data_IF_607495827135
#
_entry.id   IF_607495827135
#
_cell.length_a   1.000
_cell.length_b   1.000
_cell.length_c   1.000
_cell.angle_alpha   90.00
_cell.angle_beta   90.00
_cell.angle_gamma   90.00
#
_symmetry.space_group_name_H-M   'P 1'
#
loop_
_entity.id
_entity.type
_entity.pdbx_description
1 polymer ?
#
# COMPACT_ATOMS: atom_id res chain seq x y z
N UNK A 1 29.53 64.46 -18.43
CA UNK A 1 30.66 63.91 -18.96
C UNK A 1 30.83 62.65 -18.73
N UNK A 2 31.42 61.86 -20.51
CA UNK A 2 32.52 61.61 -20.85
C UNK A 2 32.75 60.34 -20.04
N UNK A 3 32.77 59.21 -20.65
CA UNK A 3 33.63 58.44 -21.63
C UNK A 3 34.72 57.73 -21.25
N UNK A 4 35.54 56.76 -21.82
CA UNK A 4 35.08 55.45 -22.68
C UNK A 4 35.19 54.31 -22.26
N UNK A 5 34.66 53.33 -23.52
CA UNK A 5 34.98 52.73 -24.89
C UNK A 5 36.18 52.28 -25.33
N UNK A 6 36.08 50.64 -25.83
CA UNK A 6 37.08 49.94 -26.36
C UNK A 6 35.95 48.94 -27.13
N UNK A 7 36.84 48.56 -28.46
CA UNK A 7 36.14 47.41 -29.39
C UNK A 7 37.15 46.28 -29.94
N UNK A 8 36.36 45.08 -30.04
CA UNK A 8 36.14 43.81 -30.85
C UNK A 8 37.57 43.32 -31.11
N UNK A 9 37.61 42.80 -31.88
CA UNK A 9 37.32 42.05 -32.84
C UNK A 9 36.67 40.56 -32.64
N UNK A 10 36.28 39.21 -33.11
CA UNK A 10 35.32 38.69 -34.29
C UNK A 10 36.28 38.31 -35.47
N UNK A 11 35.76 37.38 -36.28
CA UNK A 11 36.40 36.36 -37.01
C UNK A 11 37.20 35.24 -36.69
N UNK A 12 37.93 33.90 -37.38
CA UNK A 12 37.76 34.07 -38.62
C UNK A 12 37.26 32.18 -38.96
N UNK A 13 36.76 31.63 -40.15
CA UNK A 13 36.27 30.50 -40.48
C UNK A 13 37.32 29.35 -41.27
N UNK A 14 37.23 28.17 -41.51
CA UNK A 14 37.87 27.23 -42.17
C UNK A 14 37.22 25.89 -42.80
N UNK A 15 37.57 25.45 -43.72
CA UNK A 15 36.79 24.03 -44.21
C UNK A 15 37.65 23.53 -45.59
N UNK A 16 37.77 22.51 -45.05
CA UNK A 16 38.02 21.02 -46.10
C UNK A 16 37.73 19.96 -45.47
N UNK A 17 37.05 18.91 -46.61
CA UNK A 17 36.95 18.74 -47.70
C UNK A 17 38.06 17.33 -48.02
N UNK A 18 37.70 16.06 -48.06
CA UNK A 18 38.20 15.24 -49.68
C UNK A 18 37.42 13.71 -49.45
N UNK A 19 36.79 13.31 -49.82
CA UNK A 19 36.68 12.91 -51.34
C UNK A 19 37.54 11.41 -51.22
N UNK A 20 36.66 9.86 -51.15
CA UNK A 20 36.09 9.38 -51.81
C UNK A 20 36.55 7.80 -52.42
N UNK A 21 36.20 7.07 -52.82
CA UNK A 21 36.50 5.93 -53.60
C UNK A 21 37.17 4.60 -52.80
N UNK A 22 37.48 3.33 -52.89
CA UNK A 22 36.90 2.52 -54.19
C UNK A 22 35.82 1.46 -53.52
N UNK A 23 35.62 0.48 -54.41
CA UNK A 23 35.19 -0.62 -54.66
C UNK A 23 35.19 -2.06 -55.35
N UNK A 24 35.14 -3.34 -54.57
CA UNK A 24 35.77 -4.65 -55.27
C UNK A 24 36.79 -5.00 -55.29
N UNK A 25 36.79 -6.65 -54.85
CA UNK A 25 37.17 -7.87 -55.68
C UNK A 25 36.48 -9.09 -55.15
N UNK A 26 36.71 -10.29 -55.71
CA UNK A 26 36.59 -11.10 -55.53
C UNK A 26 37.52 -12.59 -55.89
N UNK A 27 37.44 -13.89 -55.31
CA UNK A 27 37.70 -15.40 -55.26
C UNK A 27 39.66 -15.49 -55.02
N UNK A 28 39.91 -16.37 -54.24
CA UNK A 28 39.12 -18.21 -55.20
C UNK A 28 39.27 -18.62 -54.06
N UNK A 29 38.64 -20.16 -54.28
CA UNK A 29 38.63 -21.40 -53.43
C UNK A 29 40.23 -22.35 -53.36
N UNK A 30 40.48 -22.78 -52.58
CA UNK A 30 41.30 -24.12 -52.41
C UNK A 30 40.35 -25.05 -51.41
N UNK A 31 40.42 -26.60 -52.14
CA UNK A 31 39.63 -28.09 -51.41
C UNK A 31 40.66 -27.94 -50.39
N UNK A 32 39.46 -29.07 -49.41
CA UNK A 32 39.84 -30.05 -48.56
C UNK A 32 40.87 -30.77 -48.08
N UNK A 33 40.88 -30.44 -46.59
CA UNK A 33 41.32 -31.61 -46.07
C UNK A 33 40.85 -31.71 -44.55
N UNK A 34 40.15 -33.03 -44.01
CA UNK A 34 40.01 -34.05 -43.06
C UNK A 34 40.94 -34.72 -43.13
N UNK A 35 41.01 -34.88 -41.97
CA UNK A 35 40.37 -36.26 -40.86
C UNK A 35 40.67 -35.83 -39.46
N UNK A 36 40.24 -36.57 -38.30
CA UNK A 36 40.48 -36.84 -36.91
C UNK A 36 40.49 -36.13 -36.00
N UNK A 37 39.58 -35.60 -35.11
CA UNK A 37 39.30 -35.51 -33.82
C UNK A 37 40.67 -35.65 -32.95
N UNK A 38 40.86 -35.03 -32.40
CA UNK A 38 41.52 -35.10 -30.76
C UNK A 38 41.09 -34.65 -29.62
N UNK A 39 40.57 -35.59 -29.09
CA UNK A 39 39.60 -35.38 -27.94
C UNK A 39 39.51 -34.30 -26.72
N UNK A 40 39.15 -33.10 -26.74
CA UNK A 40 38.75 -32.27 -26.15
C UNK A 40 38.51 -33.09 -24.77
N UNK A 41 38.56 -32.78 -23.69
CA UNK A 41 38.24 -33.34 -22.52
C UNK A 41 36.73 -32.03 -22.20
N UNK A 42 35.24 -33.19 -22.02
CA UNK A 42 34.22 -32.15 -21.90
C UNK A 42 34.02 -31.49 -20.70
N UNK A 43 34.68 -30.30 -21.00
CA UNK A 43 33.85 -29.12 -19.60
C UNK A 43 32.13 -29.43 -19.89
N UNK A 44 31.53 -29.91 -18.15
CA UNK A 44 30.54 -30.03 -18.45
C UNK A 44 29.60 -28.60 -18.15
N UNK A 45 29.09 -28.76 -19.48
CA UNK A 45 27.44 -28.16 -19.48
C UNK A 45 26.97 -28.21 -18.58
N UNK A 46 26.76 -27.96 -17.68
CA UNK A 46 25.53 -27.22 -16.96
C UNK A 46 24.19 -27.39 -17.89
N UNK A 47 23.79 -28.23 -17.76
CA UNK A 47 22.55 -28.82 -18.59
C UNK A 47 21.14 -28.07 -17.65
N UNK A 48 20.97 -26.90 -18.22
CA UNK A 48 20.16 -25.93 -16.83
C UNK A 48 18.53 -26.78 -17.57
N UNK A 49 18.69 -27.52 -16.59
CA UNK A 49 16.98 -28.27 -17.37
C UNK A 49 15.73 -27.02 -17.09
N UNK A 50 15.62 -26.30 -18.58
CA UNK A 50 14.09 -25.61 -18.25
C UNK A 50 13.33 -26.27 -17.79
N UNK A 51 12.98 -25.28 -16.31
CA UNK A 51 11.50 -25.72 -15.38
C UNK A 51 10.32 -25.60 -16.61
N UNK A 52 9.63 -26.47 -16.48
CA UNK A 52 8.68 -26.88 -17.17
C UNK A 52 7.88 -25.48 -17.21
N UNK A 53 7.52 -24.80 -18.28
CA UNK A 53 7.03 -23.71 -18.78
C UNK A 53 6.09 -23.04 -17.95
N UNK A 54 6.20 -22.31 -16.61
CA UNK A 54 5.11 -22.01 -15.62
C UNK A 54 3.85 -21.37 -16.33
N UNK A 55 3.00 -21.63 -16.56
CA UNK A 55 1.36 -20.58 -16.81
C UNK A 55 1.88 -19.35 -16.36
N UNK A 56 1.49 -18.54 -17.35
CA UNK A 56 1.58 -16.81 -16.49
C UNK A 56 0.66 -16.20 -15.87
N UNK A 57 0.83 -15.60 -15.06
CA UNK A 57 0.05 -15.19 -14.13
C UNK A 57 -1.14 -14.76 -14.80
N UNK A 58 -1.49 -14.50 -15.72
CA UNK A 58 -2.76 -14.07 -16.15
C UNK A 58 -3.47 -15.75 -16.94
N UNK A 59 -2.57 -16.66 -16.98
CA UNK A 59 -2.97 -17.87 -17.40
C UNK A 59 -3.26 -18.82 -16.27
N UNK A 60 -2.98 -18.23 -15.10
CA UNK A 60 -3.42 -18.12 -13.46
C UNK A 60 -4.55 -18.03 -12.93
N UNK A 61 -4.36 -16.59 -13.22
CA UNK A 61 -5.82 -15.96 -12.68
C UNK A 61 -7.17 -16.06 -13.41
N UNK A 62 -7.22 -16.38 -14.86
CA UNK A 62 -8.34 -16.80 -15.69
C UNK A 62 -8.90 -18.03 -15.10
N UNK A 63 -8.51 -18.68 -13.74
CA UNK A 63 -9.32 -19.83 -13.74
C UNK A 63 -9.35 -19.80 -11.70
N UNK A 64 -8.78 -18.81 -11.04
CA UNK A 64 -9.65 -18.46 -9.86
C UNK A 64 -10.88 -18.29 -9.55
N UNK A 65 -11.37 -18.99 -8.62
CA UNK A 65 -12.52 -18.49 -8.23
C UNK A 65 -12.74 -17.84 -7.65
N UNK A 66 -13.65 -16.66 -7.24
CA UNK A 66 -14.67 -16.16 -6.42
C UNK A 66 -13.93 -16.35 -4.95
N UNK A 67 -14.09 -17.43 -4.29
CA UNK A 67 -13.44 -18.10 -2.54
C UNK A 67 -12.12 -18.51 -2.69
N UNK A 68 -11.17 -18.06 -4.20
CA UNK A 68 -9.64 -18.16 -3.86
C UNK A 68 -8.83 -17.03 -3.91
N UNK A 69 -8.93 -15.95 -4.27
CA UNK A 69 -8.72 -15.01 -4.06
C UNK A 69 -8.64 -14.10 -2.75
N UNK A 70 -7.40 -13.38 -2.13
CA UNK A 70 -7.64 -13.57 -0.90
C UNK A 70 -8.27 -12.00 -0.57
N UNK A 71 -8.95 -11.72 0.35
CA UNK A 71 -9.60 -10.79 -0.01
C UNK A 71 -8.83 -9.79 1.76
N UNK A 72 -7.58 -9.61 1.70
CA UNK A 72 -6.41 -9.41 2.30
C UNK A 72 -5.40 -9.08 1.81
N UNK A 73 -5.66 -8.11 -0.20
CA UNK A 73 -5.05 -7.64 -0.87
C UNK A 73 -3.81 -6.83 0.06
N UNK A 74 -2.62 -6.62 0.06
CA UNK A 74 -1.96 -5.70 1.07
C UNK A 74 -2.06 -4.37 1.05
N UNK A 75 -1.45 -3.69 2.19
CA UNK A 75 -1.67 -2.21 2.26
C UNK A 75 -1.24 -1.30 0.54
N UNK A 76 -1.80 -0.42 -0.31
CA UNK A 76 -1.14 -0.48 -1.51
C UNK A 76 0.04 0.28 -1.38
N UNK A 77 1.08 -0.06 -2.39
CA UNK A 77 2.44 0.66 -2.33
C UNK A 77 2.30 1.76 -2.14
N UNK A 78 3.20 2.65 -1.92
CA UNK A 78 3.51 3.75 -1.84
C UNK A 78 1.98 4.58 -0.94
N UNK A 79 1.09 4.26 0.07
CA UNK A 79 0.32 4.89 0.43
C UNK A 79 0.94 5.53 1.88
N UNK A 80 0.78 7.16 1.55
CA UNK A 80 1.17 8.08 2.46
C UNK A 80 0.17 8.28 3.64
N UNK A 81 0.42 7.79 4.86
CA UNK A 81 0.03 8.06 5.86
C UNK A 81 0.09 9.25 6.77
N UNK A 82 -0.18 10.33 6.86
CA UNK A 82 0.09 11.61 7.53
C UNK A 82 -0.38 11.12 9.02
N UNK A 83 0.91 11.15 9.83
CA UNK A 83 1.42 11.40 11.40
C UNK A 83 0.53 12.73 12.03
N UNK A 84 0.76 12.60 13.57
CA UNK A 84 0.14 13.79 13.99
C UNK A 84 0.62 14.68 13.91
N UNK A 85 0.70 16.23 14.06
CA UNK A 85 1.27 17.08 13.97
C UNK A 85 2.45 16.95 14.72
N UNK A 86 2.42 16.40 15.94
CA UNK A 86 3.12 16.21 17.36
C UNK A 86 4.10 14.89 17.15
N UNK A 87 3.86 13.99 16.01
CA UNK A 87 4.59 13.27 15.71
C UNK A 87 5.22 13.70 14.18
N UNK A 88 5.21 14.58 13.90
CA UNK A 88 6.19 15.50 12.27
C UNK A 88 7.34 16.26 13.09
N UNK A 89 8.24 16.19 12.20
CA UNK A 89 9.69 16.85 12.34
C UNK A 89 9.64 18.59 12.54
N UNK A 90 10.24 19.09 13.61
CA UNK A 90 10.25 20.13 14.57
C UNK A 90 10.76 21.43 12.55
N UNK A 91 9.64 22.39 12.59
CA UNK A 91 9.76 23.38 11.79
C UNK A 91 11.33 23.75 11.81
N UNK A 92 11.84 23.92 13.03
CA UNK A 92 13.34 24.71 13.31
C UNK A 92 14.37 24.06 13.01
N UNK A 93 14.12 22.46 13.59
CA UNK A 93 15.58 21.51 13.79
C UNK A 93 15.37 21.13 12.31
N UNK A 94 14.77 20.86 11.52
CA UNK A 94 14.48 19.77 10.44
C UNK A 94 13.56 20.29 9.18
N UNK A 95 13.65 21.27 9.12
CA UNK A 95 12.91 22.32 7.62
C UNK A 95 12.40 21.11 6.91
N UNK A 96 13.34 20.66 6.16
CA UNK A 96 13.63 19.99 4.82
C UNK A 96 12.67 18.79 4.84
N UNK A 97 13.08 17.71 5.98
CA UNK A 97 12.51 16.68 6.19
C UNK A 97 10.49 16.94 6.33
N UNK A 98 10.49 18.05 6.95
CA UNK A 98 9.20 18.44 7.47
C UNK A 98 8.51 19.27 5.99
N UNK A 99 9.25 19.89 5.42
CA UNK A 99 8.28 20.28 3.95
C UNK A 99 8.34 19.07 2.81
N UNK A 100 9.46 17.95 3.42
CA UNK A 100 9.38 16.71 2.10
C UNK A 100 8.00 16.22 2.53
N UNK A 101 7.17 15.81 3.96
CA UNK A 101 6.58 15.24 4.05
C UNK A 101 5.16 16.14 4.10
N UNK A 102 5.24 17.37 3.94
CA UNK A 102 3.78 17.86 3.85
C UNK A 102 3.94 18.42 2.37
N UNK A 103 5.01 18.54 1.40
CA UNK A 103 4.79 17.97 0.11
C UNK A 103 4.19 16.61 -0.41
N UNK A 104 4.75 15.30 -0.06
CA UNK A 104 4.39 13.81 -0.05
C UNK A 104 2.70 14.01 0.25
N UNK A 105 2.43 14.57 1.52
CA UNK A 105 1.14 14.83 1.80
C UNK A 105 0.12 15.33 0.51
N UNK A 106 0.50 16.56 0.02
CA UNK A 106 0.01 17.41 -0.87
C UNK A 106 -0.05 16.61 -2.29
N UNK A 107 1.16 16.00 -2.64
CA UNK A 107 1.18 15.21 -4.06
C UNK A 107 0.83 14.29 -3.83
N UNK A 108 0.75 13.36 -2.58
CA UNK A 108 -0.23 12.11 -2.59
C UNK A 108 -1.80 12.23 -2.39
N UNK A 109 -2.24 13.10 -2.09
CA UNK A 109 -3.49 13.82 -1.93
C UNK A 109 -4.10 14.32 -3.57
N UNK A 110 -3.22 14.65 -4.38
CA UNK A 110 -3.44 15.00 -5.64
C UNK A 110 -3.76 13.79 -6.77
N UNK A 111 -2.51 12.85 -6.42
CA UNK A 111 -2.29 11.44 -7.12
C UNK A 111 -3.26 10.66 -6.90
N UNK A 112 -3.53 10.39 -5.41
CA UNK A 112 -5.34 9.60 -5.21
C UNK A 112 -6.32 10.31 -5.73
N UNK A 113 -6.64 11.52 -5.90
CA UNK A 113 -7.61 12.24 -5.98
C UNK A 113 -7.89 11.73 -7.86
N UNK A 114 -6.92 12.04 -8.30
CA UNK A 114 -6.86 11.72 -10.16
C UNK A 114 -6.98 10.15 -10.33
N UNK A 115 -5.79 9.35 -9.36
CA UNK A 115 -5.96 7.95 -9.49
C UNK A 115 -7.63 7.16 -9.48
N UNK A 116 -8.12 7.83 -8.18
CA UNK A 116 -9.79 7.52 -7.70
C UNK A 116 -10.78 8.23 -8.65
N UNK A 117 -10.76 9.25 -9.73
CA UNK A 117 -11.18 10.02 -10.85
C UNK A 117 -10.80 8.55 -11.99
N UNK A 118 -9.65 8.27 -12.38
CA UNK A 118 -9.60 7.78 -13.46
C UNK A 118 -10.08 6.60 -13.07
N UNK A 119 -10.10 5.67 -12.27
CA UNK A 119 -10.59 4.49 -11.38
C UNK A 119 -12.48 4.66 -12.00
N UNK A 120 -12.93 5.33 -11.70
CA UNK A 120 -13.99 5.56 -11.42
C UNK A 120 -15.01 6.20 -12.91
N UNK A 121 -14.30 6.45 -13.77
CA UNK A 121 -14.61 7.13 -14.73
C UNK A 121 -13.86 6.90 -15.90
N UNK A 122 -12.80 6.42 -16.14
CA UNK A 122 -12.24 6.21 -17.75
C UNK A 122 -12.14 4.34 -17.27
N UNK A 123 -11.59 4.33 -16.33
CA UNK A 123 -11.32 2.41 -16.27
C UNK A 123 -12.35 1.85 -15.89
N UNK A 124 -13.42 2.09 -14.51
CA UNK A 124 -14.40 1.31 -14.49
C UNK A 124 -15.70 2.59 -15.06
N UNK A 125 -16.66 2.77 -16.11
CA UNK A 125 -17.22 3.85 -16.80
C UNK A 125 -18.54 3.67 -15.79
N UNK A 126 -18.89 5.00 -15.14
CA UNK A 126 -20.03 5.37 -14.51
C UNK A 126 -20.08 4.86 -13.07
N UNK A 127 -18.64 4.39 -12.03
CA UNK A 127 -18.80 4.50 -10.91
C UNK A 127 -19.23 5.68 -10.11
N UNK A 128 -19.53 5.41 -8.85
CA UNK A 128 -19.88 6.77 -7.67
C UNK A 128 -18.32 6.43 -6.89
N UNK A 129 -18.11 8.12 -6.87
CA UNK A 129 -17.06 8.24 -5.86
C UNK A 129 -16.92 8.29 -5.09
N UNK A 130 -18.35 8.06 -3.67
CA UNK A 130 -18.63 7.53 -2.75
C UNK A 130 -17.43 8.30 -1.49
N UNK A 131 -17.64 9.19 -1.96
CA UNK A 131 -16.38 10.56 -0.68
C UNK A 131 -17.05 10.76 0.40
N UNK A 132 -18.30 10.47 0.37
CA UNK A 132 -19.22 10.57 2.02
C UNK A 132 -19.24 9.39 2.56
N UNK A 133 -19.45 8.08 1.89
CA UNK A 133 -19.97 6.66 2.33
C UNK A 133 -18.64 6.03 3.21
N UNK A 134 -17.72 6.49 2.16
CA UNK A 134 -16.30 5.90 3.36
C UNK A 134 -15.83 6.50 4.53
N UNK A 135 -16.54 7.71 5.03
CA UNK A 135 -16.44 8.11 6.39
C UNK A 135 -17.45 7.39 7.54
N UNK A 136 -18.29 7.04 6.51
CA UNK A 136 -19.86 6.58 7.26
C UNK A 136 -20.12 5.30 7.95
N UNK A 137 -18.95 4.39 6.58
CA UNK A 137 -18.70 2.94 6.74
C UNK A 137 -17.19 2.73 7.52
N UNK A 138 -16.18 3.88 7.52
CA UNK A 138 -15.60 3.88 8.55
C UNK A 138 -15.70 3.62 10.59
N UNK A 139 -16.47 4.58 10.40
CA UNK A 139 -17.59 4.82 11.77
C UNK A 139 -17.81 3.57 12.07
N UNK A 140 -19.07 2.88 11.17
CA UNK A 140 -19.92 1.81 11.70
C UNK A 140 -18.99 0.58 11.78
N UNK A 141 -17.86 -0.01 10.84
CA UNK A 141 -17.53 -0.61 10.85
C UNK A 141 -16.26 -1.01 12.40
N UNK A 142 -15.40 0.24 12.63
CA UNK A 142 -15.08 0.79 13.40
C UNK A 142 -15.64 0.33 15.05
N UNK A 143 -16.93 0.76 14.74
CA UNK A 143 -17.92 0.45 16.26
C UNK A 143 -18.53 -0.98 16.48
N UNK A 144 -18.47 -1.59 15.43
CA UNK A 144 -18.75 -3.12 15.09
C UNK A 144 -17.84 -4.09 15.47
N UNK A 145 -16.53 -3.60 14.51
CA UNK A 145 -15.25 -4.45 14.45
C UNK A 145 -14.95 -4.67 16.70
N UNK A 146 -14.78 -3.23 17.19
CA UNK A 146 -14.81 -3.50 18.61
C UNK A 146 -15.62 -4.05 19.53
N UNK A 147 -16.90 -3.79 19.37
CA UNK A 147 -18.27 -4.26 19.81
C UNK A 147 -18.04 -5.54 19.90
N UNK A 148 -17.76 -6.58 18.58
CA UNK A 148 -18.12 -8.17 18.11
C UNK A 148 -16.59 -8.28 19.26
N UNK A 149 -15.36 -7.79 19.14
CA UNK A 149 -14.18 -8.50 19.51
C UNK A 149 -14.33 -8.37 20.94
N UNK A 150 -15.34 -7.29 21.44
CA UNK A 150 -15.60 -6.95 23.60
C UNK A 150 -16.01 -8.30 23.85
N UNK A 151 -17.25 -8.79 22.92
CA UNK A 151 -18.38 -9.18 23.11
C UNK A 151 -17.59 -10.88 22.95
N UNK A 152 -17.18 -11.24 22.00
CA UNK A 152 -15.98 -12.59 21.91
C UNK A 152 -17.03 -12.66 20.12
N UNK A 153 -17.73 -12.44 19.00
CA UNK A 153 -18.22 -12.63 18.18
C UNK A 153 -17.52 -12.88 17.08
N UNK A 154 -16.89 -14.22 17.18
CA UNK A 154 -16.63 -14.07 15.85
C UNK A 154 -17.09 -14.55 14.31
N UNK A 155 -18.22 -14.63 14.67
CA UNK A 155 -19.37 -14.38 13.51
C UNK A 155 -19.32 -13.16 12.66
N UNK A 156 -19.41 -11.99 13.52
CA UNK A 156 -19.53 -10.39 13.33
C UNK A 156 -17.99 -10.34 12.90
N UNK A 157 -17.07 -10.94 13.33
CA UNK A 157 -15.81 -10.14 12.90
C UNK A 157 -15.15 -10.53 11.46
N UNK A 158 -15.48 -11.99 11.37
CA UNK A 158 -15.32 -12.23 9.69
C UNK A 158 -16.00 -11.36 8.84
N UNK A 159 -17.54 -10.78 8.87
CA UNK A 159 -17.88 -9.92 8.04
C UNK A 159 -16.95 -8.92 7.98
N UNK A 160 -17.49 -8.05 9.03
CA UNK A 160 -16.65 -6.53 9.27
C UNK A 160 -15.54 -6.88 8.99
N UNK A 161 -14.79 -7.32 9.18
CA UNK A 161 -12.61 -7.79 8.76
C UNK A 161 -12.52 -8.44 7.32
N UNK A 162 -11.57 -8.14 7.22
CA UNK A 162 -10.74 -9.00 6.28
C UNK A 162 -9.80 -10.26 7.09
N UNK A 163 -9.46 -11.46 6.18
CA UNK A 163 -9.07 -12.57 6.58
C UNK A 163 -8.44 -12.25 7.81
N UNK A 164 -6.78 -11.55 7.66
CA UNK A 164 -6.26 -11.96 8.50
C UNK A 164 -6.71 -10.56 9.99
N UNK A 165 -7.21 -9.89 9.81
CA UNK A 165 -7.41 -8.96 10.27
C UNK A 165 -8.54 -9.80 11.98
N UNK A 166 -9.59 -10.80 11.04
CA UNK A 166 -10.49 -11.87 11.35
C UNK A 166 -10.17 -13.05 12.45
N UNK A 167 -8.92 -13.60 11.48
CA UNK A 167 -8.06 -14.03 12.21
C UNK A 167 -7.50 -14.09 13.29
N UNK A 168 -6.66 -12.89 13.33
CA UNK A 168 -5.63 -12.38 14.34
C UNK A 168 -6.38 -11.73 15.61
N UNK A 169 -7.92 -11.37 15.70
CA UNK A 169 -8.82 -11.04 16.63
C UNK A 169 -9.47 -11.71 16.73
N UNK A 170 -9.85 -13.35 16.29
CA UNK A 170 -10.47 -14.65 16.59
C UNK A 170 -9.37 -15.51 17.69
N UNK A 171 -8.20 -15.64 17.28
CA UNK A 171 -6.60 -15.81 18.27
C UNK A 171 -6.63 -14.93 19.14
N UNK A 172 -7.19 -13.58 19.36
CA UNK A 172 -6.96 -12.92 20.77
C UNK A 172 -7.91 -13.08 21.64
N UNK A 173 -9.32 -13.69 20.56
CA UNK A 173 -10.50 -13.90 21.70
C UNK A 173 -10.12 -15.35 22.30
N UNK A 174 -9.69 -16.72 21.68
CA UNK A 174 -9.52 -17.71 21.68
C UNK A 174 -8.53 -18.02 22.86
N UNK A 175 -7.67 -16.85 23.15
CA UNK A 175 -6.01 -17.00 24.10
C UNK A 175 -7.33 -16.71 25.27
N UNK A 176 -8.10 -16.04 25.60
CA UNK A 176 -8.67 -15.03 26.92
C UNK A 176 -8.55 -15.92 28.10
N UNK A 177 -8.63 -15.66 29.25
CA UNK A 177 -9.08 -17.01 30.50
C UNK A 177 -10.33 -16.55 30.32
N UNK A 178 -11.04 -17.49 30.59
CA UNK A 178 -12.49 -18.44 30.36
C UNK A 178 -13.44 -17.26 31.37
N UNK A 179 -12.69 -16.78 32.28
CA UNK A 179 -13.17 -15.82 33.78
C UNK A 179 -13.33 -14.37 33.33
N UNK A 180 -12.95 -14.28 32.22
CA UNK A 180 -12.70 -12.72 32.17
C UNK A 180 -13.59 -12.31 30.90
N UNK A 181 -14.21 -11.60 31.05
CA UNK A 181 -15.44 -10.66 30.01
C UNK A 181 -14.46 -9.39 30.02
N UNK A 182 -14.68 -9.20 28.97
CA UNK A 182 -13.61 -7.69 28.13
C UNK A 182 -14.94 -6.95 27.90
N UNK A 183 -14.79 -5.76 28.48
CA UNK A 183 -15.81 -4.66 27.53
C UNK A 183 -15.16 -3.31 26.76
N UNK A 184 -15.97 -3.30 26.17
CA UNK A 184 -15.44 -2.20 24.97
C UNK A 184 -16.51 -0.94 25.11
N UNK A 185 -16.63 0.17 25.28
CA UNK A 185 -17.68 1.68 24.96
C UNK A 185 -16.62 2.39 24.07
N UNK A 186 -17.77 3.39 23.16
CA UNK A 186 -17.13 4.23 22.69
C UNK A 186 -17.89 5.66 23.42
N UNK A 187 -17.09 6.53 24.34
CA UNK A 187 -17.63 7.86 24.57
C UNK A 187 -17.79 8.94 23.73
N UNK A 188 -17.04 8.99 23.23
CA UNK A 188 -17.40 10.07 21.80
C UNK A 188 -16.32 10.55 20.56
N UNK A 189 -16.74 10.54 20.01
CA UNK A 189 -14.99 11.41 18.61
C UNK A 189 -14.39 11.94 18.91
N UNK A 190 -13.64 12.53 19.06
CA UNK A 190 -12.83 14.03 19.60
C UNK A 190 -12.43 14.68 18.27
N UNK A 191 -14.06 15.18 17.85
CA UNK A 191 -13.85 16.69 17.20
C UNK A 191 -12.94 17.80 16.88
N UNK A 192 -11.43 17.84 16.27
CA UNK A 192 -10.49 18.81 16.80
C UNK A 192 -10.60 19.33 15.12
N UNK A 193 -10.04 20.83 14.79
CA UNK A 193 -9.64 21.10 13.36
C UNK A 193 -8.92 19.94 12.64
N UNK A 194 -8.00 19.44 13.49
CA UNK A 194 -7.29 18.27 12.38
C UNK A 194 -8.01 17.03 12.14
N UNK A 195 -9.09 16.88 12.24
CA UNK A 195 -9.86 15.66 12.45
C UNK A 195 -11.65 16.66 11.08
N UNK A 196 -10.96 17.91 11.26
CA UNK A 196 -12.08 18.51 10.55
C UNK A 196 -13.56 18.56 11.11
N UNK A 197 -13.35 18.31 12.70
CA UNK A 197 -14.45 18.94 13.48
C UNK A 197 -15.44 17.62 13.66
N UNK A 198 -14.98 16.12 12.63
CA UNK A 198 -15.73 14.88 12.75
C UNK A 198 -15.40 13.82 13.36
N UNK A 199 -14.06 13.88 14.00
CA UNK A 199 -13.16 13.14 14.55
C UNK A 199 -12.62 12.03 13.66
N UNK A 200 -13.09 11.73 12.54
CA UNK A 200 -12.96 10.69 11.25
C UNK A 200 -12.14 11.64 10.25
N UNK A 201 -10.77 11.81 9.79
CA UNK A 201 -10.22 12.14 8.81
C UNK A 201 -9.86 10.60 7.86
N UNK A 202 -10.15 10.97 6.34
CA UNK A 202 -9.28 10.45 5.46
C UNK A 202 -8.24 10.68 5.61
N UNK A 203 -7.04 9.82 5.27
CA UNK A 203 -5.57 10.45 4.48
C UNK A 203 -5.21 9.94 3.35
N UNK A 204 -5.85 8.91 2.65
CA UNK A 204 -5.49 8.72 1.73
C UNK A 204 -6.89 7.75 0.82
N UNK A 205 -7.24 7.28 -0.26
CA UNK A 205 -7.89 7.01 -0.98
C UNK A 205 -7.74 6.46 -2.17
N UNK A 206 -7.21 5.30 -2.05
CA UNK A 206 -6.44 4.52 -3.43
C UNK A 206 -7.44 3.19 -4.03
N UNK A 207 -7.78 3.69 -5.91
CA UNK A 207 -8.05 2.75 -5.96
C UNK A 207 -7.04 1.95 -7.33
N UNK A 208 -6.95 0.67 -7.85
CA UNK A 208 -6.22 0.11 -8.29
C UNK A 208 -7.29 -1.26 -8.87
N UNK A 209 -6.89 -1.08 -10.30
CA UNK A 209 -8.00 -2.49 -11.07
C UNK A 209 -6.69 -3.84 -10.42
N UNK A 210 -7.22 -5.15 -10.34
CA UNK A 210 -6.85 -6.30 -10.34
C UNK A 210 -6.31 -6.57 -11.78
N UNK A 211 -5.06 -6.65 -11.65
CA UNK A 211 -4.48 -7.09 -13.32
C UNK A 211 -4.64 -8.15 -13.49
N UNK A 212 -5.01 -8.82 -15.15
CA UNK A 212 -5.85 -9.90 -15.61
C UNK A 212 -7.07 -9.94 -15.59
N UNK A 213 -7.24 -9.31 -14.56
CA UNK A 213 -9.06 -9.84 -14.10
C UNK A 213 -9.93 -8.54 -14.34
N UNK A 214 -11.47 -8.74 -15.48
CA UNK A 214 -11.37 -7.69 -16.08
C UNK A 214 -12.47 -7.06 -14.90
N UNK A 215 -12.92 -5.59 -15.03
CA UNK A 215 -13.94 -4.81 -13.92
C UNK A 215 -14.19 -5.00 -12.65
N UNK A 216 -12.51 -5.48 -12.20
CA UNK A 216 -12.40 -6.08 -11.14
C UNK A 216 -11.09 -5.08 -10.67
N UNK A 217 -10.99 -4.83 -8.90
CA UNK A 217 -10.36 -4.21 -8.65
C UNK A 217 -10.83 -4.24 -7.10
N UNK A 218 -9.33 -2.99 -6.86
CA UNK A 218 -8.96 -2.67 -5.18
C UNK A 218 -9.14 -1.59 -4.92
N UNK A 219 -10.15 -0.92 -3.88
CA UNK A 219 -9.96 0.73 -3.08
C UNK A 219 -10.02 0.74 -1.80
N UNK A 220 -8.82 0.87 -1.29
CA UNK A 220 -8.46 1.13 0.15
C UNK A 220 -8.58 2.42 0.57
N UNK A 221 -8.90 2.48 1.96
CA UNK A 221 -9.07 4.22 2.17
C UNK A 221 -8.31 4.14 3.48
N UNK A 222 -7.78 4.74 3.40
CA UNK A 222 -7.37 4.89 4.96
C UNK A 222 -7.38 6.26 6.01
N UNK A 223 -7.93 5.89 6.99
CA UNK A 223 -8.78 6.67 7.75
C UNK A 223 -8.24 6.82 9.19
N UNK A 224 -7.75 8.37 9.26
CA UNK A 224 -7.83 8.61 11.05
C UNK A 224 -9.07 8.73 12.11
N UNK A 225 -8.92 7.92 12.61
CA UNK A 225 -9.90 7.89 13.66
C UNK A 225 -9.28 8.50 15.30
N UNK A 226 -9.87 9.73 15.93
CA UNK A 226 -9.68 10.21 16.93
C UNK A 226 -10.56 10.23 17.86
N UNK A 227 -10.55 9.66 19.07
CA UNK A 227 -11.95 9.31 20.19
C UNK A 227 -11.63 8.75 21.39
N UNK A 228 -12.16 9.27 22.41
CA UNK A 228 -12.39 8.60 23.77
C UNK A 228 -13.39 7.20 23.76
N UNK A 229 -12.33 6.50 24.30
CA UNK A 229 -12.53 5.10 24.42
C UNK A 229 -12.89 4.87 25.96
N UNK A 230 -13.83 3.62 26.53
CA UNK A 230 -13.51 3.25 27.79
C UNK A 230 -13.07 1.57 27.72
N UNK A 231 -12.71 0.89 28.49
CA UNK A 231 -12.30 -0.26 28.26
C UNK A 231 -12.55 -0.97 30.14
N UNK A 232 -12.72 -2.18 29.85
CA UNK A 232 -12.83 -2.94 31.22
C UNK A 232 -12.99 -4.38 31.13
N UNK A 233 -12.55 -4.89 32.35
CA UNK A 233 -11.96 -6.23 32.04
C UNK A 233 -13.13 -6.71 34.12
N UNK A 234 -13.81 -7.61 33.18
CA UNK A 234 -14.68 -8.16 34.82
C UNK A 234 -14.41 -9.68 34.65
N UNK A 235 -14.30 -10.45 36.27
CA UNK A 235 -14.04 -11.57 36.47
C UNK A 235 -15.68 -12.08 36.59
N UNK A 236 -16.19 -12.86 35.68
CA UNK A 236 -17.48 -14.07 36.13
C UNK A 236 -16.64 -15.21 37.36
N UNK A 237 -17.60 -15.12 38.33
CA UNK A 237 -17.71 -16.44 39.20
C UNK A 237 -18.80 -17.24 38.91
N UNK A 238 -18.78 -18.34 38.81
CA UNK A 238 -19.86 -19.55 38.62
C UNK A 238 -20.49 -19.69 40.06
N UNK A 239 -21.40 -19.15 40.41
CA UNK A 239 -21.81 -19.81 41.82
C UNK A 239 -23.18 -20.12 41.63
N UNK A 240 -22.83 -21.44 41.52
CA UNK A 240 -24.33 -22.23 40.94
C UNK A 240 -24.81 -22.27 39.53
N UNK A 241 -25.85 -22.35 39.22
CA UNK A 241 -26.18 -22.72 38.40
C UNK A 241 -26.37 -21.13 37.15
N UNK A 242 -26.39 -19.61 37.95
CA UNK A 242 -26.38 -18.32 37.04
C UNK A 242 -24.87 -18.07 37.08
N UNK A 243 -24.71 -17.34 35.39
CA UNK A 243 -23.40 -16.51 35.47
C UNK A 243 -23.58 -15.64 36.46
N UNK A 244 -23.17 -15.65 37.76
CA UNK A 244 -22.83 -13.83 38.22
C UNK A 244 -21.10 -13.07 37.99
N UNK A 245 -21.58 -12.35 36.84
CA UNK A 245 -20.47 -11.34 36.59
C UNK A 245 -20.23 -10.67 37.61
N UNK A 246 -18.98 -10.76 38.38
CA UNK A 246 -18.61 -10.30 39.49
C UNK A 246 -17.67 -8.69 38.97
N UNK A 247 -18.39 -7.43 39.51
CA UNK A 247 -17.97 -6.26 39.18
C UNK A 247 -16.37 -6.80 39.39
N UNK A 248 -15.97 -5.61 38.06
CA UNK A 248 -14.70 -5.11 38.01
C UNK A 248 -13.98 -4.66 39.56
N UNK A 249 -12.51 -4.86 40.09
CA UNK A 249 -11.70 -4.16 40.88
C UNK A 249 -11.31 -3.29 40.45
N UNK A 250 -11.94 -2.66 39.58
CA UNK A 250 -10.84 -1.14 38.84
C UNK A 250 -12.46 -0.73 37.98
N UNK A 251 -12.62 0.72 38.05
CA UNK A 251 -13.57 0.98 36.98
C UNK A 251 -13.11 1.29 35.98
N UNK A 252 -14.14 1.32 34.37
CA UNK A 252 -13.38 1.41 33.07
C UNK A 252 -12.07 2.21 32.80
N UNK A 253 -10.78 2.18 32.38
CA UNK A 253 -10.03 2.63 32.05
C UNK A 253 -10.67 3.28 30.52
N UNK A 254 -10.79 4.71 30.77
CA UNK A 254 -11.23 5.37 29.79
C UNK A 254 -10.15 6.35 29.41
N UNK A 255 -9.73 6.12 27.86
CA UNK A 255 -8.33 6.41 27.39
C UNK A 255 -8.79 7.48 26.12
N UNK A 256 -7.85 8.64 25.50
CA UNK A 256 -7.94 9.29 24.68
C UNK A 256 -7.28 8.35 23.51
N UNK A 257 -7.65 7.75 22.32
CA UNK A 257 -6.89 7.11 21.43
C UNK A 257 -7.34 7.78 19.96
N UNK A 258 -5.93 7.73 19.47
CA UNK A 258 -5.63 7.59 18.12
C UNK A 258 -5.24 6.82 17.31
N UNK A 259 -6.69 6.25 16.23
CA UNK A 259 -6.07 4.88 15.47
C UNK A 259 -6.32 5.51 13.82
N UNK A 260 -4.99 4.48 13.26
CA UNK A 260 -5.26 4.61 11.49
C UNK A 260 -5.98 3.22 11.24
N UNK A 261 -6.42 3.37 9.82
CA UNK A 261 -7.50 2.25 10.28
C UNK A 261 -7.56 2.49 8.48
N UNK A 262 -7.37 1.09 8.05
CA UNK A 262 -7.40 0.26 6.54
C UNK A 262 -8.81 0.32 6.04
N UNK A 263 -9.79 0.46 5.83
CA UNK A 263 -10.79 0.35 4.49
C UNK A 263 -10.64 -0.38 3.64
N UNK A 264 -11.21 -1.60 3.27
CA UNK A 264 -11.08 -2.32 1.89
C UNK A 264 -12.29 -1.94 1.28
N UNK A 265 -12.33 -2.03 -0.04
CA UNK A 265 -14.02 -2.38 -0.49
C UNK A 265 -13.48 -3.02 -1.87
N UNK A 266 -13.18 -4.46 -2.40
CA UNK A 266 -13.35 -5.15 -3.59
C UNK A 266 -14.08 -5.10 -4.62
N UNK A 267 -13.52 -5.16 -5.69
CA UNK A 267 -14.97 -5.25 -6.94
C UNK A 267 -14.63 -6.11 -7.67
N UNK A 268 -15.38 -6.76 -8.14
CA UNK A 268 -14.95 -8.24 -9.37
C UNK A 268 -16.13 -8.69 -10.09
N UNK A 269 -15.67 -8.74 -11.49
CA UNK A 269 -16.69 -8.26 -12.67
C UNK A 269 -17.35 -7.71 -12.76
N UNK A 270 -17.34 -6.33 -12.30
CA UNK A 270 -18.35 -6.07 -12.12
C UNK A 270 -18.96 -5.24 -10.62
N UNK A 271 -19.08 -6.37 -9.96
CA UNK A 271 -19.88 -6.29 -8.58
C UNK A 271 -18.86 -5.52 -7.77
N UNK A 272 -19.58 -4.79 -6.72
CA UNK A 272 -18.78 -4.29 -5.30
C UNK A 272 -19.37 -4.30 -4.62
N UNK A 273 -17.99 -5.34 -3.97
CA UNK A 273 -18.23 -5.94 -2.47
C UNK A 273 -18.33 -4.80 -1.23
N UNK A 274 -18.96 -5.07 -0.16
CA UNK A 274 -18.96 -4.54 1.12
C UNK A 274 -17.74 -3.80 1.72
N UNK A 275 -17.84 -2.80 1.96
CA UNK A 275 -16.81 -1.83 2.93
C UNK A 275 -16.38 -3.20 4.20
N UNK A 276 -15.08 -3.81 3.76
CA UNK A 276 -14.31 -4.25 5.35
C UNK A 276 -13.13 -3.40 5.57
N UNK A 277 -12.76 -3.73 6.87
CA UNK A 277 -11.56 -3.48 7.55
C UNK A 277 -10.25 -4.68 7.19
N UNK A 278 -9.68 -4.16 6.76
CA UNK A 278 -7.80 -4.32 6.20
C UNK A 278 -7.32 -5.18 7.59
N UNK A 279 -7.44 -3.64 8.24
CA UNK A 279 -5.95 -3.89 9.46
C UNK A 279 -5.72 -2.52 10.10
N UNK A 280 -5.22 -2.44 10.64
CA UNK A 280 -4.92 -0.81 11.55
C UNK A 280 -3.36 -0.79 10.76
N UNK A 281 -3.20 0.76 10.37
CA UNK A 281 -2.11 1.23 9.86
C UNK A 281 -0.94 1.75 10.65
N UNK A 282 0.66 2.06 10.12
CA UNK A 282 1.50 2.94 11.22
C UNK A 282 1.29 4.41 10.40
N UNK A 283 1.53 5.43 10.82
CA UNK A 283 1.69 6.90 10.66
C UNK A 283 3.25 6.55 9.51
N UNK A 284 3.87 7.30 8.45
CA UNK A 284 4.34 7.22 7.44
C UNK A 284 5.55 8.20 8.71
N UNK A 285 6.98 7.82 8.87
CA UNK A 285 7.65 8.65 9.69
C UNK A 285 8.88 9.26 8.42
N UNK A 286 9.68 9.92 9.34
CA UNK A 286 11.26 10.21 8.58
C UNK A 286 11.95 9.35 7.50
N UNK A 287 12.16 7.98 8.33
CA UNK A 287 12.68 6.74 8.25
C UNK A 287 12.13 6.60 6.36
N UNK A 288 10.61 6.41 6.96
CA UNK A 288 10.11 6.15 5.74
C UNK A 288 10.51 6.81 4.51
N UNK A 289 11.17 8.02 4.59
CA UNK A 289 11.07 8.70 3.09
C UNK A 289 12.81 8.13 2.51
N UNK A 290 13.11 7.08 2.98
CA UNK A 290 14.29 6.60 2.38
C UNK A 290 13.83 5.54 1.27
N UNK A 291 12.48 4.88 1.85
CA UNK A 291 11.94 4.27 0.33
C UNK A 291 11.48 4.43 -1.02
N UNK A 292 11.92 3.56 -1.96
CA UNK A 292 12.02 4.35 -3.31
C UNK A 292 10.65 4.82 -3.43
N UNK A 293 9.66 4.28 -3.06
CA UNK A 293 7.84 4.91 -2.94
C UNK A 293 8.08 6.34 -2.69
N UNK A 294 8.78 6.55 -2.03
CA UNK A 294 8.31 8.21 -1.16
C UNK A 294 9.84 8.92 -1.95
N UNK A 295 10.77 8.61 -2.02
CA UNK A 295 12.37 9.31 -1.95
C UNK A 295 11.98 10.42 -3.62
N UNK A 296 12.32 11.39 -3.88
CA UNK A 296 12.44 12.05 -4.22
C UNK A 296 13.57 11.84 -5.47
N UNK A 297 13.06 12.36 -6.82
CA UNK A 297 14.38 12.35 -7.52
C UNK A 297 14.27 11.12 -8.88
N UNK A 298 13.66 9.99 -8.33
CA UNK A 298 13.59 8.85 -8.85
C UNK A 298 12.72 8.65 -10.30
N UNK A 299 12.52 8.48 -11.36
CA UNK A 299 11.74 7.92 -12.25
C UNK A 299 11.13 6.87 -12.02
N UNK A 300 9.86 6.61 -12.92
CA UNK A 300 9.14 5.61 -12.69
C UNK A 300 10.16 4.54 -12.70
N UNK A 301 10.46 4.24 -13.66
CA UNK A 301 11.30 2.91 -14.01
C UNK A 301 12.15 2.86 -12.91
N UNK A 302 13.17 3.40 -11.93
CA UNK A 302 13.92 3.10 -11.58
C UNK A 302 13.59 2.99 -10.16
N UNK A 303 12.10 3.55 -9.59
CA UNK A 303 11.17 2.80 -8.61
C UNK A 303 10.51 1.49 -8.73
N UNK A 304 10.02 1.38 -10.14
CA UNK A 304 9.69 -0.30 -10.36
C UNK A 304 10.86 -1.17 -9.38
N UNK A 305 12.22 -0.46 -10.41
CA UNK A 305 13.25 -1.49 -10.26
C UNK A 305 13.92 -1.61 -8.98
N UNK A 306 13.90 -0.59 -8.01
CA UNK A 306 13.92 -0.38 -6.96
C UNK A 306 13.14 -1.23 -5.65
N UNK A 307 12.26 -1.40 -6.30
CA UNK A 307 10.87 -2.31 -5.59
C UNK A 307 10.97 -3.62 -5.63
N UNK A 308 11.47 -3.94 -6.95
CA UNK A 308 11.18 -5.60 -7.31
C UNK A 308 12.83 -5.75 -6.71
N UNK A 309 13.78 -5.25 -6.81
CA UNK A 309 15.38 -5.56 -5.84
C UNK A 309 14.44 -5.81 -4.28
N UNK A 310 14.19 -4.64 -3.72
CA UNK A 310 13.66 -4.78 -2.42
C UNK A 310 12.30 -6.27 -1.92
N UNK A 311 11.71 -6.87 -2.86
CA UNK A 311 10.78 -7.91 -3.02
C UNK A 311 11.61 -9.06 -3.62
N UNK A 312 12.64 -8.69 -4.27
CA UNK A 312 13.56 -10.23 -4.25
C UNK A 312 14.88 -10.25 -3.62
N UNK A 313 15.43 -9.36 -2.64
CA UNK A 313 16.71 -9.00 -1.98
C UNK A 313 16.09 -9.99 -0.61
N UNK A 314 14.65 -10.04 -0.55
CA UNK A 314 14.26 -10.57 1.00
C UNK A 314 14.36 -12.39 0.55
N UNK A 315 15.25 -12.97 0.98
CA UNK A 315 15.51 -14.32 0.76
C UNK A 315 16.49 -14.54 2.70
#
# INVERSE_FOLDING_TARGET
>A
MASTLSKGPVFTAVRSNNVVFQLYSCQCRFFSHSPQRSAMRGIPENIAIKQPAQPSMATRGMGLSRSELPQDIGLLPGTYVRPLWRDMPSIFQQPQERLQLEWLWLKSGFQNFLGLVAYCKWFNSGLPLRLKERRQAARELHQRMYSAFAKGDIGTLRKVCCTGLANNLSSRIANRPRDEKVSWSLDKYNRTPATLLTGIRVLSDRATQIPEIPDSGVRQVVVRITSKQSTGKSRVVKTGKSEVSVESTAPPKQQDCTEYIVLQKLRWYGEDEDWRIWGHATPTTVEDLANPMFVSGLTLAERMEAMKEQFQGKK
#
